data_IF_277431319836
#
_entry.id   IF_277431319836
#
_cell.length_a   1.000
_cell.length_b   1.000
_cell.length_c   1.000
_cell.angle_alpha   90.00
_cell.angle_beta   90.00
_cell.angle_gamma   90.00
#
_symmetry.space_group_name_H-M   'P 1'
#
loop_
_entity.id
_entity.type
_entity.pdbx_description
1 polymer ?
#
# COMPACT_ATOMS: atom_id res chain seq x y z
N UNK A 1 -15.42 -10.33 -55.66
CA UNK A 1 -14.43 -9.54 -55.25
C UNK A 1 -13.98 -8.49 -54.06
N UNK A 2 -15.00 -7.49 -54.81
CA UNK A 2 -15.37 -5.80 -53.75
C UNK A 2 -16.21 -6.27 -52.07
N UNK A 3 -16.90 -7.29 -52.41
CA UNK A 3 -17.54 -7.91 -51.46
C UNK A 3 -16.79 -8.38 -50.59
N UNK A 4 -15.81 -9.06 -51.00
CA UNK A 4 -14.71 -9.93 -49.54
C UNK A 4 -13.71 -9.14 -49.25
N UNK A 5 -13.58 -7.84 -49.72
CA UNK A 5 -12.61 -6.79 -49.48
C UNK A 5 -13.69 -5.78 -48.76
N UNK A 6 -14.91 -5.87 -48.61
CA UNK A 6 -16.04 -5.17 -47.44
C UNK A 6 -15.58 -6.10 -46.24
N UNK A 7 -15.54 -7.90 -46.08
CA UNK A 7 -15.71 -8.45 -44.93
C UNK A 7 -14.42 -8.69 -43.97
N UNK A 8 -12.86 -7.99 -44.67
CA UNK A 8 -11.73 -8.56 -44.72
C UNK A 8 -11.42 -6.79 -43.84
N UNK A 9 -11.98 -5.92 -44.41
CA UNK A 9 -11.80 -4.65 -43.82
C UNK A 9 -13.08 -4.10 -42.86
N UNK A 10 -13.98 -5.32 -42.44
CA UNK A 10 -14.85 -4.73 -41.46
C UNK A 10 -14.20 -5.74 -40.24
N UNK A 11 -13.78 -6.96 -40.34
CA UNK A 11 -12.49 -7.47 -39.70
C UNK A 11 -11.77 -6.78 -38.54
N UNK A 12 -11.42 -5.57 -39.40
CA UNK A 12 -10.23 -4.94 -38.34
C UNK A 12 -10.66 -4.13 -37.48
N UNK A 13 -12.20 -3.54 -37.92
CA UNK A 13 -12.22 -2.44 -37.13
C UNK A 13 -12.68 -2.75 -35.86
N UNK A 14 -12.68 -4.08 -35.27
CA UNK A 14 -13.05 -4.35 -34.04
C UNK A 14 -11.58 -4.84 -32.72
N UNK A 15 -10.86 -3.58 -32.99
CA UNK A 15 -10.18 -4.44 -31.47
C UNK A 15 -9.96 -2.53 -31.06
N UNK A 16 -10.64 -1.88 -30.60
CA UNK A 16 -10.44 -1.34 -29.51
C UNK A 16 -10.03 -1.62 -27.89
N UNK A 17 -8.72 -1.84 -28.14
CA UNK A 17 -7.44 -2.15 -26.72
C UNK A 17 -8.38 -0.90 -26.16
N UNK A 18 -9.77 -0.86 -24.93
CA UNK A 18 -9.99 -0.61 -23.92
C UNK A 18 -8.36 -0.76 -22.84
N UNK A 19 -7.65 -0.43 -23.19
CA UNK A 19 -6.75 -0.37 -21.40
C UNK A 19 -7.38 0.57 -20.33
N UNK A 20 -7.96 -0.02 -19.46
CA UNK A 20 -8.19 0.49 -18.17
C UNK A 20 -7.04 1.25 -17.98
N UNK A 21 -6.58 2.48 -17.31
CA UNK A 21 -5.54 2.45 -17.11
C UNK A 21 -5.37 2.91 -15.86
N UNK A 22 -3.92 1.72 -15.61
CA UNK A 22 -3.73 1.32 -13.93
C UNK A 22 -2.70 2.14 -12.97
N UNK A 23 -2.80 2.05 -11.84
CA UNK A 23 -1.85 2.61 -11.26
C UNK A 23 -1.40 1.82 -9.66
N UNK A 24 -0.07 1.31 -9.48
CA UNK A 24 0.46 0.35 -9.26
C UNK A 24 -0.08 -1.05 -9.22
N UNK A 25 -0.91 -1.38 -10.27
CA UNK A 25 -1.48 -2.54 -10.41
C UNK A 25 -3.11 -2.37 -10.28
N UNK A 26 -3.37 -1.18 -9.08
CA UNK A 26 -4.93 -1.06 -8.86
C UNK A 26 -5.57 -0.34 -10.55
N UNK A 27 -7.03 -0.60 -10.56
CA UNK A 27 -7.96 -0.23 -11.65
C UNK A 27 -8.34 1.57 -11.08
N UNK A 28 -8.20 2.17 -12.46
CA UNK A 28 -8.60 3.49 -12.61
C UNK A 28 -9.98 3.44 -12.94
N UNK A 29 -11.10 3.78 -12.35
CA UNK A 29 -12.53 3.71 -12.80
C UNK A 29 -12.61 4.47 -14.11
N UNK A 30 -13.17 4.09 -15.53
CA UNK A 30 -13.41 4.56 -16.76
C UNK A 30 -14.05 6.30 -16.22
N UNK A 31 -13.39 7.08 -17.30
CA UNK A 31 -13.68 8.78 -16.69
C UNK A 31 -13.42 9.45 -15.80
N UNK A 32 -12.32 8.49 -15.03
CA UNK A 32 -11.54 9.32 -13.22
C UNK A 32 -10.93 10.74 -14.29
N UNK A 33 -11.21 11.92 -13.30
CA UNK A 33 -10.44 12.91 -14.14
C UNK A 33 -9.19 12.80 -12.66
N UNK A 34 -8.34 12.88 -13.22
CA UNK A 34 -6.92 12.74 -12.83
C UNK A 34 -6.65 14.32 -12.22
N UNK A 35 -6.10 14.50 -10.33
CA UNK A 35 -5.65 15.82 -10.22
C UNK A 35 -4.63 15.72 -10.01
N UNK A 36 -3.76 14.46 -9.21
CA UNK A 36 -1.98 14.89 -8.99
C UNK A 36 -2.20 13.40 -9.54
N UNK A 37 -1.16 13.43 -10.08
CA UNK A 37 -0.57 12.14 -10.17
C UNK A 37 1.43 12.23 -10.19
N UNK A 38 1.93 11.55 -9.49
CA UNK A 38 3.43 11.11 -9.41
C UNK A 38 3.45 9.29 -8.62
N UNK A 39 4.86 8.86 -8.56
CA UNK A 39 5.65 7.76 -8.29
C UNK A 39 4.96 6.82 -7.54
N UNK A 40 4.42 7.96 -6.18
CA UNK A 40 4.16 7.50 -4.74
C UNK A 40 2.61 7.69 -4.32
N UNK A 41 2.12 8.78 -5.25
CA UNK A 41 0.83 8.96 -5.30
C UNK A 41 -0.26 9.00 -6.77
N UNK A 42 -1.41 8.93 -6.52
CA UNK A 42 -2.61 9.19 -7.44
C UNK A 42 -3.72 9.41 -7.02
N UNK A 43 -4.16 10.82 -6.78
CA UNK A 43 -5.43 11.67 -6.57
C UNK A 43 -6.14 11.59 -8.48
N UNK A 44 -7.66 11.28 -7.79
CA UNK A 44 -8.51 11.68 -8.45
C UNK A 44 -9.82 11.78 -8.53
N UNK A 45 -10.66 12.04 -9.74
CA UNK A 45 -12.25 12.50 -9.04
C UNK A 45 -13.09 11.27 -9.94
N UNK A 46 -14.20 10.78 -9.65
CA UNK A 46 -14.99 9.82 -10.29
C UNK A 46 -16.47 10.19 -9.84
N UNK A 47 -16.91 9.99 -10.67
CA UNK A 47 -18.90 10.20 -11.11
C UNK A 47 -19.45 8.61 -10.19
N UNK A 48 -18.75 7.88 -9.84
CA UNK A 48 -19.27 7.00 -9.21
C UNK A 48 -19.66 7.38 -7.54
N UNK A 49 -20.52 7.03 -6.78
CA UNK A 49 -20.80 7.80 -5.73
C UNK A 49 -19.74 6.93 -4.61
N UNK A 50 -20.09 7.55 -3.36
CA UNK A 50 -19.00 6.98 -2.60
C UNK A 50 -18.82 4.98 -2.40
N UNK A 51 -19.98 4.59 -2.11
CA UNK A 51 -20.76 3.11 -2.13
C UNK A 51 -20.39 2.21 -3.82
N UNK A 52 -20.27 2.74 -4.68
CA UNK A 52 -20.35 2.08 -5.89
C UNK A 52 -18.60 2.08 -6.06
N UNK A 53 -18.11 2.92 -5.36
CA UNK A 53 -16.57 3.20 -5.40
C UNK A 53 -15.77 2.16 -4.47
N UNK A 54 -16.69 1.64 -3.01
CA UNK A 54 -16.11 0.92 -2.40
C UNK A 54 -16.40 -0.40 -2.69
N UNK A 55 -17.48 -0.78 -3.48
CA UNK A 55 -17.87 -1.68 -4.05
C UNK A 55 -16.83 -2.62 -5.21
N UNK A 56 -16.44 -1.28 -6.06
CA UNK A 56 -15.16 -1.58 -7.05
C UNK A 56 -14.29 -2.15 -6.90
N UNK A 57 -13.60 -1.73 -5.51
CA UNK A 57 -12.24 -2.02 -5.30
C UNK A 57 -12.39 -3.20 -4.15
N UNK A 58 -13.56 -3.15 -3.44
CA UNK A 58 -14.09 -4.53 -2.48
C UNK A 58 -13.89 -5.67 -3.35
N UNK A 59 -14.83 -5.67 -4.98
CA UNK A 59 -14.68 -6.69 -5.89
C UNK A 59 -13.39 -7.11 -6.74
N UNK A 60 -12.54 -5.85 -7.26
CA UNK A 60 -11.30 -6.28 -6.92
C UNK A 60 -10.51 -6.99 -6.43
N UNK A 61 -10.68 -6.54 -5.02
CA UNK A 61 -9.60 -6.97 -4.13
C UNK A 61 -10.23 -8.07 -2.99
N UNK A 62 -11.39 -8.92 -4.00
CA UNK A 62 -11.82 -10.12 -3.04
C UNK A 62 -10.77 -11.18 -3.43
N UNK A 63 -9.97 -11.44 -3.66
CA UNK A 63 -8.54 -12.48 -3.52
C UNK A 63 -7.43 -12.70 -2.80
N UNK A 64 -7.25 -10.75 -2.64
CA UNK A 64 -6.61 -10.60 -2.10
C UNK A 64 -6.87 -10.73 -0.59
N UNK A 65 -5.58 -11.33 0.46
CA UNK A 65 -5.66 -11.74 1.63
C UNK A 65 -5.01 -10.95 2.80
N UNK A 66 -4.31 -10.02 2.99
CA UNK A 66 -3.83 -8.95 4.00
C UNK A 66 -4.44 -8.01 4.00
N UNK A 67 -5.95 -7.60 3.18
CA UNK A 67 -6.68 -6.13 3.42
C UNK A 67 -7.80 -5.99 4.19
N UNK A 68 -7.43 -4.70 5.18
CA UNK A 68 -7.97 -4.06 6.01
C UNK A 68 -8.98 -2.80 5.36
N UNK A 69 -10.23 -3.14 5.56
CA UNK A 69 -11.17 -1.94 5.44
C UNK A 69 -12.03 -1.25 6.39
N UNK A 70 -11.59 -0.13 6.92
CA UNK A 70 -11.88 0.76 7.57
C UNK A 70 -12.88 1.93 7.51
N UNK A 71 -13.84 2.23 7.98
CA UNK A 71 -14.64 2.99 7.87
C UNK A 71 -14.83 4.27 8.54
N UNK A 72 -14.20 5.43 8.32
CA UNK A 72 -14.51 7.07 8.98
C UNK A 72 -15.17 7.66 8.77
N UNK A 73 -15.55 9.18 9.39
CA UNK A 73 -16.22 9.35 9.44
C UNK A 73 -16.82 10.47 8.12
N UNK A 74 -15.44 10.90 7.35
CA UNK A 74 -16.01 11.72 5.93
C UNK A 74 -14.98 9.96 4.79
N UNK A 75 -15.04 9.09 4.63
CA UNK A 75 -13.86 8.47 3.90
C UNK A 75 -14.28 6.60 4.56
N UNK A 76 -13.93 5.96 3.40
CA UNK A 76 -13.31 4.77 3.28
C UNK A 76 -11.93 4.53 3.14
N UNK A 77 -11.26 3.83 3.85
CA UNK A 77 -9.86 3.61 4.06
C UNK A 77 -9.38 2.21 3.76
N UNK A 78 -8.94 2.03 2.59
CA UNK A 78 -8.79 0.60 2.54
C UNK A 78 -7.23 0.30 2.13
N UNK A 79 -6.36 -0.58 3.16
CA UNK A 79 -4.96 -0.85 3.45
C UNK A 79 -4.46 -2.43 3.29
N UNK A 80 -3.37 -2.19 3.05
CA UNK A 80 -2.53 -3.31 2.50
C UNK A 80 -1.41 -3.86 3.58
N UNK A 81 -2.12 -4.69 4.26
CA UNK A 81 -1.01 -5.03 5.39
C UNK A 81 0.20 -5.98 5.02
N UNK A 82 0.21 -6.43 3.47
CA UNK A 82 0.90 -7.45 2.97
C UNK A 82 2.18 -6.78 1.66
N UNK A 83 2.04 -7.46 0.45
CA UNK A 83 2.91 -7.07 -0.02
C UNK A 83 2.56 -6.49 -1.45
N UNK A 84 1.59 -5.44 -1.68
CA UNK A 84 0.94 -5.32 -2.84
C UNK A 84 1.82 -3.79 -2.98
N UNK A 85 1.84 -3.39 -4.32
CA UNK A 85 2.68 -2.23 -4.40
C UNK A 85 2.23 -0.63 -4.38
N UNK A 86 1.03 -1.25 -3.84
CA UNK A 86 -0.10 0.20 -2.72
C UNK A 86 -0.37 0.06 -1.23
N UNK A 87 0.00 1.05 -0.67
CA UNK A 87 -0.35 0.92 0.38
C UNK A 87 -1.55 1.37 1.09
N UNK A 88 -2.19 2.28 0.74
CA UNK A 88 -3.65 2.20 0.50
C UNK A 88 -4.39 3.03 -0.08
N UNK A 89 -6.16 3.19 -0.45
CA UNK A 89 -6.80 3.42 -1.05
C UNK A 89 -7.82 4.45 0.34
N UNK A 90 -7.85 5.64 -0.23
CA UNK A 90 -8.60 6.76 0.78
C UNK A 90 -10.14 6.78 -0.24
N UNK A 91 -11.32 6.64 0.11
CA UNK A 91 -12.36 7.16 -1.06
C UNK A 91 -13.28 7.89 -0.05
N UNK A 92 -13.23 9.27 -0.73
CA UNK A 92 -13.94 10.14 0.58
C UNK A 92 -15.90 9.93 0.06
N UNK A 93 -16.17 10.48 1.40
CA UNK A 93 -17.73 10.79 1.41
C UNK A 93 -17.99 11.82 1.09
N UNK A 94 -19.01 11.99 0.73
CA UNK A 94 -19.63 13.64 0.43
C UNK A 94 -19.85 14.60 0.87
N UNK A 95 -18.43 15.18 0.73
CA UNK A 95 -17.74 16.59 1.21
C UNK A 95 -17.53 16.88 -0.19
N UNK A 96 -17.72 16.30 -1.25
CA UNK A 96 -17.29 16.99 -2.96
C UNK A 96 -18.72 16.38 -3.53
N UNK A 97 -18.30 17.17 -4.73
CA UNK A 97 -18.98 17.43 -5.95
C UNK A 97 -19.19 16.14 -6.18
N UNK A 98 -17.78 15.01 -6.36
CA UNK A 98 -17.63 14.06 -6.69
C UNK A 98 -16.84 12.70 -6.11
N UNK A 99 -17.08 11.96 -5.90
CA UNK A 99 -15.94 11.00 -5.20
C UNK A 99 -14.64 11.04 -5.50
N UNK A 100 -13.62 11.32 -4.29
CA UNK A 100 -12.33 11.45 -4.39
C UNK A 100 -12.11 10.41 -3.96
N UNK A 101 -10.63 9.59 -5.03
CA UNK A 101 -10.30 8.13 -4.67
C UNK A 101 -8.56 9.38 -4.22
N UNK A 102 -7.80 8.65 -3.48
CA UNK A 102 -6.69 8.81 -2.93
C UNK A 102 -6.04 7.08 -3.05
N UNK A 103 -4.81 7.01 -3.79
CA UNK A 103 -3.93 5.58 -3.89
C UNK A 103 -2.66 6.03 -3.81
N UNK A 104 -1.81 5.72 -2.36
CA UNK A 104 -0.55 5.57 -2.13
C UNK A 104 0.01 4.86 -2.25
N UNK A 105 1.57 4.51 -2.68
CA UNK A 105 2.71 3.92 -2.65
C UNK A 105 2.76 3.84 -1.20
N UNK A 106 3.70 2.76 -0.82
CA UNK A 106 4.02 1.81 0.56
C UNK A 106 5.59 2.69 0.21
N UNK A 107 5.74 3.49 1.52
CA UNK A 107 7.04 4.09 2.04
C UNK A 107 8.12 3.50 2.66
N UNK A 108 9.08 2.35 1.62
CA UNK A 108 9.83 1.62 1.90
C UNK A 108 11.04 2.84 2.82
N UNK A 109 11.29 3.01 2.94
CA UNK A 109 12.44 4.63 3.80
C UNK A 109 12.11 4.44 4.83
N UNK A 110 10.29 5.11 5.25
CA UNK A 110 9.93 4.65 6.67
C UNK A 110 9.83 3.52 7.35
N UNK A 111 9.38 2.59 6.55
CA UNK A 111 9.49 1.43 7.12
C UNK A 111 10.73 0.89 7.74
N UNK A 112 11.98 0.86 6.49
CA UNK A 112 13.36 0.92 7.22
C UNK A 112 13.93 1.51 8.41
N UNK A 113 13.54 2.89 8.39
CA UNK A 113 13.96 4.02 9.49
C UNK A 113 13.04 2.89 10.62
N UNK A 114 12.01 2.64 10.75
CA UNK A 114 11.52 2.39 12.37
C UNK A 114 12.24 0.95 13.00
N UNK A 115 12.23 0.00 11.84
CA UNK A 115 13.16 -1.20 11.65
C UNK A 115 14.27 -1.23 12.57
N UNK A 116 15.31 -0.21 11.48
CA UNK A 116 16.45 0.10 12.00
C UNK A 116 16.63 0.47 12.77
N UNK A 117 15.54 1.44 13.55
CA UNK A 117 15.85 2.10 14.75
C UNK A 117 15.51 1.20 16.41
N UNK A 118 14.22 0.17 16.06
CA UNK A 118 14.20 -0.83 16.96
C UNK A 118 15.28 -1.88 16.71
N UNK A 119 16.03 -2.06 15.67
CA UNK A 119 17.25 -2.81 16.16
C UNK A 119 18.38 -2.50 16.82
N UNK A 120 18.59 -1.25 16.53
CA UNK A 120 19.58 -0.52 17.15
C UNK A 120 18.87 -0.20 18.79
N UNK A 121 17.93 -0.05 19.05
CA UNK A 121 16.93 0.31 20.58
C UNK A 121 17.73 -1.51 21.74
N UNK A 122 17.20 -2.45 20.46
CA UNK A 122 16.97 -3.68 21.50
C UNK A 122 19.15 -4.37 21.79
N UNK A 123 19.87 -3.43 20.80
CA UNK A 123 21.26 -3.69 20.56
C UNK A 123 22.17 -2.93 21.58
N UNK A 124 21.22 -1.82 21.63
CA UNK A 124 22.01 -1.01 23.00
C UNK A 124 21.51 -1.56 24.09
N UNK A 125 20.48 -1.97 24.64
CA UNK A 125 20.07 -2.26 25.77
C UNK A 125 20.90 -3.58 25.92
N UNK A 126 21.23 -4.59 25.23
CA UNK A 126 21.99 -5.70 25.34
C UNK A 126 23.51 -5.58 25.47
N UNK A 127 23.98 -4.36 24.84
CA UNK A 127 25.44 -4.14 25.41
C UNK A 127 25.45 -3.38 26.52
N UNK A 128 24.39 -3.03 27.59
CA UNK A 128 24.60 -2.43 28.74
C UNK A 128 24.18 -3.72 29.53
N UNK A 129 23.63 -4.41 29.34
CA UNK A 129 23.15 -5.48 29.86
C UNK A 129 24.39 -6.57 29.74
N UNK A 130 25.09 -6.76 28.99
CA UNK A 130 26.48 -7.15 28.53
C UNK A 130 27.87 -6.70 29.47
N UNK A 131 27.85 -5.28 29.60
CA UNK A 131 28.37 -5.06 30.53
C UNK A 131 28.56 -5.11 31.77
N UNK A 132 27.22 -4.85 32.19
CA UNK A 132 26.94 -4.98 34.23
C UNK A 132 27.22 -6.16 33.99
N UNK A 133 26.61 -7.34 33.91
CA UNK A 133 27.32 -8.59 33.98
C UNK A 133 28.07 -9.16 33.75
N UNK A 134 29.06 -8.41 32.88
CA UNK A 134 30.65 -8.68 32.93
C UNK A 134 31.46 -8.06 34.04
N UNK A 135 30.87 -6.63 34.59
CA UNK A 135 31.48 -5.73 35.70
C UNK A 135 31.60 -7.32 36.91
N UNK A 136 30.15 -7.51 36.93
CA UNK A 136 29.21 -8.53 38.09
C UNK A 136 30.14 -9.73 38.33
N UNK A 137 30.75 -10.44 36.94
CA UNK A 137 31.47 -11.74 36.71
C UNK A 137 32.74 -11.70 37.12
N UNK A 138 32.98 -10.15 36.97
CA UNK A 138 34.72 -10.14 37.40
C UNK A 138 34.76 -10.27 38.31
N UNK A 139 33.97 -8.97 39.66
CA UNK A 139 33.83 -8.70 40.99
C UNK A 139 33.50 -10.10 41.45
N UNK A 140 32.71 -11.28 41.17
CA UNK A 140 32.57 -11.84 41.74
C UNK A 140 33.48 -13.58 41.71
N UNK A 141 34.36 -13.65 40.24
CA UNK A 141 35.42 -14.12 39.93
C UNK A 141 36.59 -14.10 41.08
N UNK A 142 36.54 -12.38 41.34
CA UNK A 142 37.59 -12.33 42.64
C UNK A 142 37.32 -12.62 44.03
N UNK A 143 36.37 -12.38 44.29
CA UNK A 143 35.75 -12.87 45.65
C UNK A 143 35.55 -14.25 45.75
N UNK A 144 35.28 -15.01 45.15
CA UNK A 144 35.62 -16.66 45.41
C UNK A 144 36.63 -17.02 45.21
N UNK A 145 37.90 -16.29 44.00
CA UNK A 145 39.49 -16.79 44.05
C UNK A 145 40.02 -16.94 45.33
N UNK A 146 39.44 -15.68 46.15
CA UNK A 146 40.63 -15.84 47.32
C UNK A 146 40.37 -16.08 48.56
N UNK A 147 39.19 -17.87 48.36
CA UNK A 147 38.49 -18.63 49.26
C UNK A 147 39.33 -20.14 49.08
N UNK A 148 39.99 -19.91 47.73
CA UNK A 148 40.78 -21.04 47.69
C UNK A 148 42.14 -21.59 47.97
#
# INVERSE_FOLDING_TARGET
>A
MKRFIIIVISFFSFVSISNATEFLGLPIPGGANILQRDEGRLEFETDMNHNQCVDYYRQFLSKARDIKIREWKEATYIEDDGKLPWHSITISRDNYKRTRVIIIKDNWTWIMGTLILRYIGVFVVLIVLYIFMSIAGTIASRLFKDKK
#
